data_IF_562008553557
#
_entry.id   IF_562008553557
#
_cell.length_a   1.000
_cell.length_b   1.000
_cell.length_c   1.000
_cell.angle_alpha   90.00
_cell.angle_beta   90.00
_cell.angle_gamma   90.00
#
_symmetry.space_group_name_H-M   'P 1'
#
loop_
_entity.id
_entity.type
_entity.pdbx_description
1 polymer ?
#
# COMPACT_ATOMS: atom_id res chain seq x y z
N UNK A 1 45.70 67.47 17.53
CA UNK A 1 44.96 68.11 18.74
C UNK A 1 44.09 66.82 19.17
N UNK A 2 44.76 66.28 20.15
CA UNK A 2 44.68 65.81 21.39
C UNK A 2 43.55 65.35 21.76
N UNK A 3 43.36 64.26 22.81
CA UNK A 3 44.49 63.80 23.90
C UNK A 3 43.75 62.73 24.48
N UNK A 4 44.46 61.55 24.72
CA UNK A 4 44.29 60.77 26.16
C UNK A 4 42.89 60.10 26.83
N UNK A 5 42.81 59.26 27.55
CA UNK A 5 43.78 58.12 28.06
C UNK A 5 42.33 56.85 28.79
N UNK A 6 43.18 55.77 28.64
CA UNK A 6 43.65 54.91 29.29
C UNK A 6 43.15 54.40 30.87
N UNK A 7 43.02 53.05 30.70
CA UNK A 7 43.28 51.91 32.16
C UNK A 7 41.88 51.05 31.48
N UNK A 8 42.51 49.88 31.79
CA UNK A 8 42.60 48.51 31.81
C UNK A 8 41.43 48.17 33.38
N UNK A 9 40.82 47.25 33.17
CA UNK A 9 40.84 46.29 33.97
C UNK A 9 40.38 44.72 33.35
N UNK A 10 40.95 43.54 32.85
CA UNK A 10 40.19 42.23 33.42
C UNK A 10 40.34 42.01 34.77
N UNK A 11 39.69 40.90 35.46
CA UNK A 11 39.40 39.57 34.85
C UNK A 11 37.45 38.79 35.46
N UNK A 12 37.93 37.80 34.84
CA UNK A 12 36.46 36.66 35.59
C UNK A 12 36.33 35.96 34.52
N UNK A 13 36.96 34.81 34.69
CA UNK A 13 36.84 33.54 34.20
C UNK A 13 35.31 33.11 34.77
N UNK A 14 34.61 31.99 33.60
CA UNK A 14 33.83 30.96 34.62
C UNK A 14 32.55 31.35 33.26
N UNK A 15 32.38 30.28 32.74
CA UNK A 15 31.38 29.31 32.11
C UNK A 15 30.96 28.67 30.89
N UNK A 16 32.41 28.24 30.17
CA UNK A 16 32.22 26.96 29.36
C UNK A 16 31.73 26.14 29.58
N UNK A 17 31.52 25.51 30.73
CA UNK A 17 30.45 24.17 30.97
C UNK A 17 29.21 24.03 30.93
N UNK A 18 28.54 25.25 30.92
CA UNK A 18 26.72 24.96 30.76
C UNK A 18 26.45 24.21 29.24
N UNK A 19 26.82 24.62 28.20
CA UNK A 19 26.57 24.57 27.66
C UNK A 19 26.87 23.60 26.64
N UNK A 20 27.88 22.68 26.89
CA UNK A 20 28.00 20.71 26.44
C UNK A 20 27.15 19.94 27.10
N UNK A 21 26.52 20.74 28.22
CA UNK A 21 25.29 19.51 29.26
C UNK A 21 24.38 19.57 28.15
N UNK A 22 23.93 20.42 27.81
CA UNK A 22 22.32 21.18 27.15
C UNK A 22 22.33 20.24 26.03
N UNK A 23 23.53 20.41 25.15
CA UNK A 23 23.50 19.51 23.66
C UNK A 23 23.69 18.02 23.76
N UNK A 24 23.94 17.46 24.83
CA UNK A 24 23.88 15.79 24.92
C UNK A 24 22.67 15.52 25.09
N UNK A 25 21.88 16.27 25.97
CA UNK A 25 20.41 15.54 26.56
C UNK A 25 19.12 15.63 25.54
N UNK A 26 19.63 17.09 24.58
CA UNK A 26 18.58 17.28 23.59
C UNK A 26 19.05 16.10 22.46
N UNK A 27 20.42 15.50 22.26
CA UNK A 27 20.13 14.44 21.34
C UNK A 27 19.91 12.64 22.09
N UNK A 28 20.07 12.71 23.44
CA UNK A 28 19.45 11.50 23.73
C UNK A 28 17.94 11.52 23.73
N UNK A 29 17.13 12.77 23.21
CA UNK A 29 15.90 12.61 23.39
C UNK A 29 15.15 11.98 22.61
N UNK A 30 16.39 12.14 20.69
CA UNK A 30 15.55 11.76 19.74
C UNK A 30 15.68 10.18 19.19
N UNK A 31 16.18 9.83 19.96
CA UNK A 31 16.20 8.74 19.79
C UNK A 31 15.45 7.38 20.69
N UNK A 32 14.74 7.51 21.31
CA UNK A 32 13.81 6.83 21.91
C UNK A 32 12.55 6.77 21.34
N UNK A 33 12.59 5.65 20.48
CA UNK A 33 12.43 5.12 19.09
C UNK A 33 10.42 4.89 20.00
N UNK A 34 9.55 5.38 19.68
CA UNK A 34 8.50 4.75 19.61
C UNK A 34 8.58 2.98 19.27
N UNK A 35 8.87 2.69 20.16
CA UNK A 35 8.46 0.62 19.91
C UNK A 35 6.73 0.70 20.53
N UNK A 36 6.37 -0.09 19.66
CA UNK A 36 5.24 -0.22 20.26
C UNK A 36 4.84 -1.35 21.24
N UNK A 37 4.58 -0.97 22.52
CA UNK A 37 4.01 -2.13 23.38
C UNK A 37 3.56 -3.78 23.23
N UNK A 38 3.81 -4.65 23.82
CA UNK A 38 3.33 -5.96 23.29
C UNK A 38 1.94 -6.15 23.60
N UNK A 39 1.11 -5.35 24.26
CA UNK A 39 -0.22 -5.45 24.46
C UNK A 39 -0.80 -4.50 23.20
N UNK A 40 -0.42 -3.85 22.63
CA UNK A 40 -0.63 -2.50 21.61
C UNK A 40 -0.77 -3.44 20.35
N UNK A 41 0.29 -4.66 20.34
CA UNK A 41 0.34 -5.31 19.17
C UNK A 41 -0.51 -6.34 18.96
N UNK A 42 -0.58 -6.73 20.12
CA UNK A 42 -1.18 -8.22 20.71
C UNK A 42 -2.88 -7.72 20.26
N UNK A 43 -3.56 -6.77 20.87
CA UNK A 43 -4.66 -5.37 20.24
C UNK A 43 -5.40 -5.59 19.14
N UNK A 44 -4.15 -4.92 17.90
CA UNK A 44 -3.79 -4.78 17.17
C UNK A 44 -4.12 -5.97 15.86
N UNK A 45 -3.22 -6.91 16.51
CA UNK A 45 -3.30 -8.53 15.81
C UNK A 45 -5.29 -9.04 15.93
N UNK A 46 -5.39 -8.52 16.64
CA UNK A 46 -6.80 -9.46 17.54
C UNK A 46 -7.88 -8.40 16.30
N UNK A 47 -7.59 -6.97 16.41
CA UNK A 47 -8.37 -5.94 15.37
C UNK A 47 -8.20 -6.73 13.90
N UNK A 48 -6.93 -7.09 13.20
CA UNK A 48 -7.01 -7.36 12.08
C UNK A 48 -7.45 -8.69 11.91
N UNK A 49 -7.17 -9.48 12.82
CA UNK A 49 -7.97 -10.90 12.32
C UNK A 49 -9.79 -10.80 12.93
N UNK A 50 -10.25 -9.96 13.39
CA UNK A 50 -11.51 -9.34 13.37
C UNK A 50 -11.90 -9.23 12.29
N UNK A 51 -11.39 -8.00 11.32
CA UNK A 51 -11.83 -7.69 9.92
C UNK A 51 -11.43 -8.96 9.33
N UNK A 52 -10.51 -9.59 9.39
CA UNK A 52 -10.22 -10.44 8.11
C UNK A 52 -11.52 -11.37 8.50
N UNK A 53 -11.91 -11.73 9.23
CA UNK A 53 -12.79 -12.75 9.54
C UNK A 53 -14.57 -12.05 9.02
N UNK A 54 -14.43 -10.91 9.22
CA UNK A 54 -15.56 -9.66 8.21
C UNK A 54 -15.74 -9.96 7.08
N UNK A 55 -14.48 -9.48 6.38
CA UNK A 55 -14.43 -9.73 4.86
C UNK A 55 -14.43 -11.25 4.55
N UNK A 56 -14.05 -11.75 5.01
CA UNK A 56 -14.36 -13.63 4.68
C UNK A 56 -15.82 -13.98 4.34
N UNK A 57 -16.53 -13.07 5.69
CA UNK A 57 -18.15 -13.78 5.05
C UNK A 57 -18.98 -13.24 4.15
N UNK A 58 -17.82 -12.34 3.01
CA UNK A 58 -18.64 -11.88 1.91
C UNK A 58 -17.52 -12.48 0.78
N UNK A 59 -16.08 -12.86 0.83
CA UNK A 59 -15.52 -14.05 0.07
C UNK A 59 -14.67 -14.95 0.48
N UNK A 60 -15.61 -16.12 -0.58
CA UNK A 60 -15.33 -17.45 0.02
C UNK A 60 -13.86 -17.79 -0.80
N UNK A 61 -12.80 -18.53 0.03
CA UNK A 61 -11.69 -19.26 -1.00
C UNK A 61 -10.64 -17.99 -1.45
N UNK A 62 -10.63 -17.18 -0.99
CA UNK A 62 -9.39 -15.71 -1.33
C UNK A 62 -8.64 -15.50 -0.13
N UNK A 63 -8.81 -16.03 1.03
CA UNK A 63 -8.66 -15.78 2.08
C UNK A 63 -7.06 -15.12 2.35
N UNK A 64 -6.14 -15.49 1.47
CA UNK A 64 -4.68 -15.04 0.73
C UNK A 64 -4.27 -13.68 0.19
N UNK A 65 -5.61 -13.57 -0.67
CA UNK A 65 -5.69 -12.41 -1.19
C UNK A 65 -6.16 -11.28 -0.53
N UNK A 66 -6.99 -11.25 0.79
CA UNK A 66 -7.79 -10.67 1.89
C UNK A 66 -6.42 -10.38 2.82
N UNK A 67 -5.66 -11.36 2.99
CA UNK A 67 -4.31 -10.82 4.02
C UNK A 67 -3.08 -10.00 3.34
N UNK A 68 -3.28 -10.03 2.04
CA UNK A 68 -2.09 -9.06 1.12
C UNK A 68 -3.01 -7.98 1.16
N UNK A 69 -4.27 -7.74 0.89
CA UNK A 69 -4.46 -6.46 0.82
C UNK A 69 -4.91 -5.70 1.82
N UNK A 70 -5.11 -6.60 3.34
CA UNK A 70 -4.92 -6.11 4.26
C UNK A 70 -3.62 -5.77 4.91
N UNK A 71 -2.39 -6.44 4.59
CA UNK A 71 -1.32 -5.86 5.00
C UNK A 71 -0.94 -4.68 4.50
N UNK A 72 -1.45 -4.38 3.04
CA UNK A 72 -1.18 -3.40 2.36
C UNK A 72 -1.89 -1.82 3.13
N UNK A 73 -3.12 -2.33 3.30
CA UNK A 73 -3.83 -1.16 4.32
C UNK A 73 -3.23 -0.79 5.29
N UNK A 74 -2.68 -1.81 5.98
CA UNK A 74 -2.33 -1.41 7.50
C UNK A 74 -0.51 -0.94 7.09
N UNK A 75 0.04 -1.27 5.79
CA UNK A 75 1.19 -0.64 5.47
C UNK A 75 0.88 0.66 4.95
N UNK A 76 -0.41 1.00 4.64
CA UNK A 76 -1.02 2.57 3.98
C UNK A 76 -0.32 2.66 2.29
N UNK A 77 -0.69 1.55 1.46
CA UNK A 77 -0.05 1.47 0.25
C UNK A 77 -1.20 1.40 -0.70
N UNK A 78 -0.75 1.17 -2.05
CA UNK A 78 -2.12 1.13 -2.82
C UNK A 78 -1.56 -0.46 -3.62
N UNK A 79 -2.71 -0.84 -4.22
CA UNK A 79 -2.78 -2.32 -4.51
C UNK A 79 -2.82 -2.72 -6.41
N UNK A 80 -2.27 -3.17 -6.84
CA UNK A 80 -2.60 -3.68 -8.37
C UNK A 80 -2.93 -5.32 -8.12
N UNK A 81 -3.91 -5.11 -8.72
CA UNK A 81 -4.75 -6.50 -8.63
C UNK A 81 -4.99 -7.18 -10.18
N UNK A 82 -4.25 -8.19 -10.41
CA UNK A 82 -4.34 -8.84 -11.72
C UNK A 82 -5.08 -10.36 -11.40
N UNK A 83 -5.99 -10.63 -12.08
CA UNK A 83 -6.94 -11.79 -12.60
C UNK A 83 -7.56 -11.64 -13.33
N UNK A 84 -8.52 -12.34 -13.64
CA UNK A 84 -9.32 -12.50 -14.98
C UNK A 84 -11.22 -11.60 -14.25
N UNK A 85 -11.90 -11.34 -14.98
CA UNK A 85 -13.03 -11.16 -14.75
C UNK A 85 -14.01 -11.84 -13.91
N UNK A 86 -14.91 -11.34 -12.69
CA UNK A 86 -16.14 -12.62 -12.48
C UNK A 86 -15.10 -12.94 -10.72
N UNK A 87 -13.97 -12.96 -10.28
CA UNK A 87 -13.64 -13.09 -9.18
C UNK A 87 -13.53 -12.37 -8.11
N UNK A 88 -14.77 -11.44 -7.73
CA UNK A 88 -15.04 -10.97 -6.93
C UNK A 88 -14.25 -9.40 -6.47
N UNK A 89 -13.63 -9.14 -7.07
CA UNK A 89 -12.93 -8.25 -6.87
C UNK A 89 -13.60 -6.66 -6.50
N UNK A 90 -14.80 -6.40 -6.77
CA UNK A 90 -15.89 -5.16 -6.52
C UNK A 90 -16.12 -6.14 -5.27
N UNK A 91 -16.58 -7.58 -4.97
CA UNK A 91 -16.96 -7.51 -3.57
C UNK A 91 -16.10 -7.15 -2.33
N UNK A 92 -14.73 -7.48 -2.55
CA UNK A 92 -13.66 -7.28 -1.80
C UNK A 92 -13.41 -5.98 -1.31
N UNK A 93 -13.54 -5.02 -2.26
CA UNK A 93 -13.33 -3.49 -1.60
C UNK A 93 -14.61 -3.33 -1.14
N UNK A 94 -15.65 -3.47 -1.54
CA UNK A 94 -17.42 -3.24 -0.80
C UNK A 94 -17.40 -3.92 0.51
N UNK A 95 -16.71 -4.92 0.78
CA UNK A 95 -16.84 -5.70 1.72
C UNK A 95 -15.80 -5.20 2.99
N UNK A 96 -14.45 -4.47 2.81
CA UNK A 96 -13.56 -3.92 3.01
C UNK A 96 -14.13 -2.64 3.53
N UNK A 97 -14.90 -1.84 3.15
CA UNK A 97 -15.93 -0.59 2.93
C UNK A 97 -16.69 -0.62 4.05
N UNK A 98 -17.52 -1.82 4.42
CA UNK A 98 -18.20 -1.63 4.95
C UNK A 98 -18.08 -2.49 6.29
N UNK A 99 -16.79 -2.92 6.46
CA UNK A 99 -16.13 -3.53 7.89
C UNK A 99 -15.81 -2.34 8.16
N UNK A 100 -14.81 -1.39 7.58
CA UNK A 100 -14.55 -0.13 8.45
C UNK A 100 -15.39 1.24 7.92
N UNK A 101 -16.85 1.28 7.83
CA UNK A 101 -17.56 2.40 7.94
C UNK A 101 -16.63 3.56 7.07
N UNK A 102 -16.40 3.05 5.75
CA UNK A 102 -15.71 3.58 4.63
C UNK A 102 -16.11 4.51 3.86
N UNK A 103 -16.00 5.30 2.70
CA UNK A 103 -16.27 5.55 1.53
C UNK A 103 -15.90 4.66 0.85
N UNK A 104 -16.79 4.56 0.04
CA UNK A 104 -15.71 3.63 -1.44
C UNK A 104 -16.68 4.31 -2.84
N UNK A 105 -15.46 4.52 -3.48
CA UNK A 105 -16.24 4.49 -5.04
C UNK A 105 -15.48 3.71 -6.13
N UNK A 106 -16.11 3.32 -7.31
CA UNK A 106 -15.83 2.24 -8.12
C UNK A 106 -15.88 3.35 -9.23
N UNK A 107 -14.50 3.41 -10.04
CA UNK A 107 -14.06 3.80 -11.23
C UNK A 107 -13.68 3.03 -12.77
N UNK A 108 -14.44 2.50 -13.51
CA UNK A 108 -14.49 1.73 -14.76
C UNK A 108 -13.48 2.47 -15.70
N UNK A 109 -12.47 2.14 -16.06
CA UNK A 109 -11.44 2.55 -16.85
C UNK A 109 -11.90 2.33 -18.13
N UNK A 110 -12.26 2.96 -19.18
CA UNK A 110 -12.61 3.14 -20.71
C UNK A 110 -11.57 4.20 -21.51
N UNK A 111 -11.61 3.87 -22.71
CA UNK A 111 -10.18 4.49 -23.48
C UNK A 111 -11.27 6.03 -23.99
N UNK A 112 -12.33 6.69 -23.44
CA UNK A 112 -13.07 7.88 -23.09
C UNK A 112 -12.87 8.73 -21.84
N UNK A 113 -12.55 7.90 -20.84
CA UNK A 113 -12.58 8.36 -19.46
C UNK A 113 -11.46 9.16 -19.73
N UNK A 114 -11.64 10.35 -19.45
CA UNK A 114 -10.81 12.01 -18.56
C UNK A 114 -10.60 12.31 -17.71
N UNK A 115 -8.68 12.62 -17.21
CA UNK A 115 -8.57 13.23 -16.12
C UNK A 115 -9.48 13.82 -15.26
N UNK A 116 -10.22 14.48 -15.28
CA UNK A 116 -11.61 14.70 -15.03
C UNK A 116 -12.57 14.35 -14.38
N UNK A 117 -13.03 13.27 -14.74
CA UNK A 117 -13.82 12.11 -14.70
C UNK A 117 -13.54 10.96 -13.55
N UNK A 118 -12.33 11.27 -13.44
CA UNK A 118 -11.22 10.47 -12.11
C UNK A 118 -10.83 11.73 -10.75
N UNK A 119 -10.78 12.89 -10.97
CA UNK A 119 -10.26 13.93 -10.11
C UNK A 119 -11.66 15.20 -9.64
N UNK A 120 -12.53 14.96 -10.71
CA UNK A 120 -13.26 16.12 -10.65
C UNK A 120 -12.92 16.97 -11.36
N UNK A 121 -13.92 18.28 -11.46
CA UNK A 121 -13.43 19.55 -12.54
C UNK A 121 -14.47 20.75 -11.88
N UNK A 122 -14.48 21.98 -12.36
CA UNK A 122 -15.12 23.43 -12.01
C UNK A 122 -16.38 22.95 -13.15
N UNK A 123 -17.08 23.57 -12.61
CA UNK A 123 -18.18 23.54 -13.25
C UNK A 123 -18.87 25.31 -12.91
N UNK A 124 -19.34 25.69 -13.62
CA UNK A 124 -20.33 27.07 -14.03
C UNK A 124 -21.73 26.51 -13.33
N UNK A 125 -22.25 27.59 -12.64
CA UNK A 125 -22.88 27.41 -12.02
C UNK A 125 -24.01 28.33 -12.29
N UNK A 126 -25.00 28.72 -13.12
CA UNK A 126 -25.74 29.57 -14.00
C UNK A 126 -26.67 30.40 -12.94
N UNK A 127 -27.67 29.59 -12.08
CA UNK A 127 -27.97 29.94 -11.34
C UNK A 127 -27.63 30.95 -10.00
N UNK A 128 -26.10 30.65 -9.27
CA UNK A 128 -25.20 31.18 -9.03
C UNK A 128 -23.91 32.51 -9.48
N UNK A 129 -23.89 32.19 -10.32
CA UNK A 129 -23.37 32.94 -10.86
C UNK A 129 -21.72 32.76 -10.76
N UNK A 130 -21.42 31.39 -10.21
CA UNK A 130 -19.78 31.50 -9.92
C UNK A 130 -19.89 30.29 -10.45
N UNK A 131 -18.22 29.47 -10.65
CA UNK A 131 -17.82 28.36 -10.49
C UNK A 131 -17.82 27.34 -9.41
N UNK A 132 -18.65 26.43 -9.62
CA UNK A 132 -18.26 25.45 -8.46
C UNK A 132 -17.88 24.25 -9.06
N UNK A 133 -16.87 23.44 -7.88
CA UNK A 133 -15.59 22.41 -7.71
C UNK A 133 -16.97 21.37 -7.39
N UNK A 134 -17.02 20.45 -8.93
CA UNK A 134 -17.62 18.83 -8.72
C UNK A 134 -16.18 18.23 -7.69
N UNK A 135 -16.39 17.21 -7.31
CA UNK A 135 -15.46 16.39 -6.66
C UNK A 135 -15.44 15.17 -7.53
N UNK A 136 -14.50 14.74 -7.78
CA UNK A 136 -14.66 13.19 -9.11
C UNK A 136 -14.45 12.29 -7.52
N UNK A 137 -14.67 10.57 -8.32
CA UNK A 137 -14.51 9.81 -7.46
C UNK A 137 -13.18 9.61 -6.35
N UNK A 138 -12.27 9.78 -6.73
CA UNK A 138 -11.16 9.81 -5.94
C UNK A 138 -11.42 10.48 -4.34
N UNK A 139 -12.45 10.99 -4.47
CA UNK A 139 -12.51 11.81 -2.97
C UNK A 139 -13.64 10.49 -2.18
N UNK A 140 -12.53 9.19 -1.99
CA UNK A 140 -13.54 8.39 -0.93
C UNK A 140 -12.35 7.85 -0.37
N UNK A 141 -12.67 6.64 0.75
CA UNK A 141 -10.98 6.74 1.43
C UNK A 141 -10.80 5.07 0.67
N UNK A 142 -11.87 3.94 -0.36
CA UNK A 142 -11.37 3.10 -0.96
C UNK A 142 -12.06 3.27 -2.47
N UNK A 143 -11.16 3.41 -3.67
CA UNK A 143 -11.48 3.61 -4.72
C UNK A 143 -11.06 2.19 -5.29
N UNK A 144 -11.76 1.68 -5.91
CA UNK A 144 -11.67 0.17 -7.15
C UNK A 144 -11.70 0.99 -8.40
N UNK A 145 -10.36 1.15 -8.79
CA UNK A 145 -10.06 1.48 -9.86
C UNK A 145 -9.93 0.02 -10.91
N UNK A 146 -11.60 0.14 -11.86
CA UNK A 146 -11.43 -1.44 -12.28
C UNK A 146 -10.94 -1.04 -13.68
N UNK A 147 -10.06 -1.97 -14.12
CA UNK A 147 -9.17 -2.15 -15.65
C UNK A 147 -8.35 -0.95 -16.23
N UNK A 148 -7.64 -0.35 -14.95
CA UNK A 148 -6.92 0.78 -15.03
C UNK A 148 -6.01 0.49 -16.67
N UNK A 149 -5.96 -0.11 -17.12
CA UNK A 149 -4.79 0.09 -18.17
C UNK A 149 -5.87 -0.33 -19.79
N UNK A 150 -7.21 -0.07 -19.71
CA UNK A 150 -7.77 0.46 -20.51
C UNK A 150 -8.01 1.78 -20.90
N UNK A 151 -8.01 2.64 -19.86
CA UNK A 151 -7.23 4.38 -20.27
C UNK A 151 -6.55 4.71 -20.77
N UNK A 152 -6.44 5.75 -21.35
CA UNK A 152 -5.68 6.69 -22.39
C UNK A 152 -4.37 6.84 -20.86
N UNK A 153 -2.89 7.04 -21.30
CA UNK A 153 -2.32 7.34 -20.28
C UNK A 153 -1.93 8.23 -19.54
N UNK A 154 -2.48 9.79 -20.01
CA UNK A 154 -3.27 11.06 -19.38
C UNK A 154 -3.61 10.30 -18.03
N UNK A 155 -4.91 9.93 -18.01
CA UNK A 155 -6.07 9.30 -17.10
C UNK A 155 -5.63 8.48 -16.27
N UNK A 156 -4.34 7.64 -16.43
CA UNK A 156 -4.01 6.74 -15.37
C UNK A 156 -2.79 7.71 -14.81
N UNK A 157 -1.88 8.89 -15.66
CA UNK A 157 -1.20 9.94 -14.62
C UNK A 157 -1.92 10.47 -13.75
N UNK A 158 -3.27 10.75 -13.88
CA UNK A 158 -4.29 11.27 -13.11
C UNK A 158 -4.26 10.87 -11.80
N UNK A 159 -4.68 9.91 -12.06
CA UNK A 159 -5.08 8.71 -10.59
C UNK A 159 -3.59 8.71 -9.92
N UNK A 160 -2.26 8.31 -10.63
CA UNK A 160 -0.59 7.98 -9.70
C UNK A 160 -0.72 9.14 -9.38
N UNK A 161 -0.84 10.09 -10.01
CA UNK A 161 -0.86 11.57 -9.28
C UNK A 161 -1.27 11.56 -7.81
N UNK A 162 -2.75 11.50 -7.59
CA UNK A 162 -3.27 11.26 -6.87
C UNK A 162 -3.12 10.11 -5.68
N UNK A 163 -2.80 9.30 -5.71
CA UNK A 163 -2.08 8.09 -5.36
C UNK A 163 -0.66 8.48 -4.49
N UNK A 164 0.41 9.18 -4.80
CA UNK A 164 1.29 10.07 -4.44
C UNK A 164 0.70 11.17 -3.66
N UNK A 165 0.50 11.96 -4.29
CA UNK A 165 -0.04 13.52 -3.63
C UNK A 165 -0.69 14.09 -2.30
N UNK A 166 -1.72 12.69 -2.39
CA UNK A 166 -2.65 12.49 -1.30
C UNK A 166 -4.23 13.60 -1.41
N UNK A 167 -3.77 14.52 -2.44
CA UNK A 167 -4.75 15.61 -3.22
C UNK A 167 -4.70 15.65 -4.47
N UNK A 168 -5.85 16.75 -4.83
CA UNK A 168 -6.27 16.94 -5.98
C UNK A 168 -6.31 18.80 -6.17
N UNK A 169 -5.76 19.00 -7.45
CA UNK A 169 -5.58 20.57 -7.69
C UNK A 169 -6.30 20.98 -8.91
N UNK A 170 -7.58 21.22 -8.36
CA UNK A 170 -8.61 22.23 -9.31
C UNK A 170 -8.80 23.31 -9.60
N UNK A 171 -8.47 23.88 -10.86
CA UNK A 171 -8.36 25.68 -11.05
C UNK A 171 -7.43 26.23 -10.05
N UNK A 172 -6.44 25.77 -9.67
CA UNK A 172 -5.25 26.18 -8.77
C UNK A 172 -6.22 25.86 -7.07
N UNK A 173 -7.25 25.33 -7.37
CA UNK A 173 -7.52 24.94 -5.66
C UNK A 173 -6.71 23.54 -5.18
N UNK A 174 -6.00 23.62 -4.21
CA UNK A 174 -5.86 21.92 -3.26
C UNK A 174 -6.70 21.59 -2.64
N UNK A 175 -7.24 20.12 -2.75
CA UNK A 175 -8.10 19.80 -2.14
C UNK A 175 -7.02 18.40 -1.99
N UNK A 176 -6.63 17.99 -0.28
CA UNK A 176 -6.84 17.28 0.83
C UNK A 176 -7.53 15.96 0.53
N UNK A 177 -6.92 14.67 0.16
CA UNK A 177 -8.13 13.06 0.76
C UNK A 177 -8.49 13.07 1.77
N UNK A 178 -9.42 12.09 2.23
CA UNK A 178 -9.24 12.17 3.38
C UNK A 178 -8.58 10.90 3.49
N UNK A 179 -7.89 10.59 4.98
CA UNK A 179 -7.18 9.64 5.27
C UNK A 179 -8.05 8.50 6.26
N UNK A 180 -7.61 6.97 5.98
CA UNK A 180 -6.96 6.21 5.14
C UNK A 180 -7.61 6.76 3.52
N UNK A 181 -6.71 6.60 2.75
CA UNK A 181 -6.87 6.44 1.39
C UNK A 181 -6.15 5.68 0.38
N UNK A 182 -6.62 4.60 -0.17
CA UNK A 182 -6.52 3.40 -0.44
C UNK A 182 -7.18 3.24 -1.86
N UNK A 183 -5.92 2.60 -3.28
CA UNK A 183 -6.40 2.18 -4.10
C UNK A 183 -6.19 1.20 -4.45
N UNK A 184 -7.27 0.44 -4.93
CA UNK A 184 -7.33 -0.88 -5.34
C UNK A 184 -7.81 -1.08 -7.05
N UNK A 185 -6.32 -0.97 -7.78
CA UNK A 185 -6.84 -1.01 -9.36
C UNK A 185 -6.50 -1.99 -9.66
N UNK A 186 -7.52 -2.77 -11.08
CA UNK A 186 -7.45 -4.00 -11.66
C UNK A 186 -7.03 -3.81 -12.81
N UNK A 187 -6.26 -5.26 -13.54
CA UNK A 187 -5.89 -5.27 -14.31
C UNK A 187 -5.89 -6.74 -14.93
N UNK A 188 -6.67 -6.87 -16.56
CA UNK A 188 -6.92 -7.96 -16.81
C UNK A 188 -5.66 -8.14 -17.67
N UNK A 189 -5.41 -9.39 -17.32
CA UNK A 189 -3.89 -9.61 -18.25
C UNK A 189 -4.21 -10.35 -19.75
N UNK A 190 -5.01 -11.36 -20.01
CA UNK A 190 -6.35 -11.38 -20.89
C UNK A 190 -5.93 -11.08 -22.25
N UNK A 191 -6.59 -9.25 -21.97
CA UNK A 191 -7.10 -8.47 -22.95
C UNK A 191 -6.09 -7.15 -23.25
N UNK A 192 -5.58 -7.62 -24.26
CA UNK A 192 -4.62 -7.48 -25.31
C UNK A 192 -4.87 -6.21 -25.98
N UNK A 193 -6.33 -6.08 -26.45
CA UNK A 193 -6.59 -5.02 -27.47
C UNK A 193 -7.08 -3.97 -26.68
N UNK A 194 -6.68 -2.82 -26.93
CA UNK A 194 -7.95 -1.48 -26.69
C UNK A 194 -6.94 -1.27 -25.44
N UNK A 195 -5.53 -1.78 -25.09
CA UNK A 195 -4.98 -1.41 -23.67
C UNK A 195 -4.18 -0.37 -23.85
N UNK A 196 -3.91 0.59 -22.85
CA UNK A 196 -2.47 1.20 -23.05
C UNK A 196 -1.70 0.12 -21.66
N UNK A 197 -0.81 -0.54 -21.70
CA UNK A 197 -0.33 -0.63 -20.59
C UNK A 197 0.49 0.17 -19.45
N UNK A 198 0.55 -0.21 -18.25
CA UNK A 198 0.94 1.07 -17.47
C UNK A 198 2.69 0.69 -17.62
N UNK A 199 3.44 2.53 -17.70
CA UNK A 199 4.53 2.01 -18.01
C UNK A 199 5.48 1.67 -16.68
N UNK A 200 6.73 0.88 -16.34
CA UNK A 200 7.03 0.46 -15.72
C UNK A 200 7.22 1.16 -14.00
N UNK A 201 7.66 2.72 -13.96
CA UNK A 201 8.03 3.64 -13.45
C UNK A 201 6.46 4.18 -12.54
N UNK A 202 5.55 3.54 -13.19
CA UNK A 202 4.07 3.95 -12.59
C UNK A 202 3.90 2.68 -11.86
N UNK A 203 3.89 1.48 -11.82
CA UNK A 203 3.69 0.08 -11.64
C UNK A 203 4.21 0.39 -10.45
N UNK A 204 5.62 0.71 -10.36
CA UNK A 204 6.43 0.89 -9.02
C UNK A 204 5.72 1.67 -8.05
N UNK A 205 4.64 2.59 -7.95
CA UNK A 205 3.73 3.02 -7.15
C UNK A 205 3.13 2.35 -6.30
N UNK A 206 2.38 1.27 -6.78
CA UNK A 206 1.81 0.21 -5.93
C UNK A 206 2.12 -0.40 -4.96
N UNK A 207 1.85 -0.75 -3.78
CA UNK A 207 2.74 -1.39 -3.03
C UNK A 207 2.58 -2.96 -2.80
N UNK A 208 2.13 -3.41 -3.29
CA UNK A 208 1.46 -4.93 -3.90
C UNK A 208 1.16 -5.45 -5.23
N UNK A 209 1.54 -6.06 -6.12
CA UNK A 209 0.59 -6.84 -7.13
C UNK A 209 0.23 -7.72 -6.69
N UNK A 210 -0.90 -8.27 -6.15
CA UNK A 210 -1.62 -9.23 -5.90
C UNK A 210 -2.30 -9.86 -7.27
N UNK A 211 -1.87 -11.44 -7.09
CA UNK A 211 -2.61 -12.26 -8.14
C UNK A 211 -3.81 -12.74 -7.54
N UNK A 212 -4.85 -13.00 -8.03
CA UNK A 212 -6.11 -13.15 -8.31
C UNK A 212 -6.35 -14.55 -8.84
N UNK A 213 -6.37 -16.05 -8.85
CA UNK A 213 -6.51 -17.05 -9.41
C UNK A 213 -7.95 -17.52 -9.18
N UNK A 214 -8.60 -18.58 -10.33
CA UNK A 214 -9.76 -19.45 -9.65
C UNK A 214 -9.93 -20.12 -8.25
N UNK A 215 -10.81 -20.44 -7.82
CA UNK A 215 -10.71 -20.51 -6.49
C UNK A 215 -10.62 -22.57 -6.82
N UNK A 216 -10.53 -23.06 -5.43
CA UNK A 216 -10.51 -24.16 -5.64
C UNK A 216 -11.61 -25.03 -5.92
N UNK A 217 -11.96 -26.00 -6.48
CA UNK A 217 -12.98 -26.69 -6.76
C UNK A 217 -14.19 -26.50 -5.47
N UNK A 218 -13.67 -27.30 -4.08
CA UNK A 218 -14.19 -27.24 -2.99
C UNK A 218 -15.07 -25.43 -2.50
N UNK A 219 -14.07 -24.24 -2.89
CA UNK A 219 -14.36 -23.36 -2.66
C UNK A 219 -15.09 -22.42 -3.50
N UNK A 220 -14.96 -23.03 -4.90
CA UNK A 220 -16.06 -22.90 -5.62
C UNK A 220 -17.70 -22.91 -5.76
N UNK A 221 -17.43 -24.63 -5.20
CA UNK A 221 -18.58 -25.46 -4.91
C UNK A 221 -19.59 -24.84 -3.63
N UNK A 222 -18.61 -24.07 -2.59
CA UNK A 222 -19.29 -23.10 -1.52
C UNK A 222 -19.50 -21.32 -1.97
N UNK A 223 -19.23 -21.19 -2.79
CA UNK A 223 -19.34 -20.03 -3.44
C UNK A 223 -20.93 -20.27 -4.04
N UNK A 224 -20.76 -21.07 -4.88
CA UNK A 224 -22.16 -21.16 -5.77
C UNK A 224 -23.56 -21.88 -5.04
N UNK A 225 -22.96 -22.25 -3.67
CA UNK A 225 -24.53 -22.31 -2.75
C UNK A 225 -24.94 -21.26 -2.19
N UNK A 226 -23.32 -20.25 -1.58
CA UNK A 226 -23.91 -19.06 -0.89
C UNK A 226 -24.75 -17.94 -1.91
N UNK A 227 -23.62 -17.89 -2.74
CA UNK A 227 -24.83 -16.99 -4.05
C UNK A 227 -25.93 -17.38 -4.57
N UNK A 228 -26.20 -19.03 -4.50
CA UNK A 228 -27.64 -19.57 -5.33
C UNK A 228 -28.65 -19.33 -4.25
N UNK A 229 -28.44 -19.63 -3.02
CA UNK A 229 -29.00 -19.97 -1.76
C UNK A 229 -30.13 -18.95 -1.52
N UNK A 230 -31.48 -18.83 -1.58
CA UNK A 230 -32.18 -17.95 -1.55
C UNK A 230 -31.87 -16.21 -2.40
N UNK A 231 -30.95 -16.53 -3.17
CA UNK A 231 -30.88 -15.26 -3.63
C UNK A 231 -31.47 -14.80 -4.80
N UNK A 232 -32.10 -13.91 -5.45
CA UNK A 232 -32.44 -13.68 -7.15
C UNK A 232 -31.74 -12.75 -7.67
N UNK A 233 -30.77 -13.37 -8.62
CA UNK A 233 -29.91 -12.78 -9.37
C UNK A 233 -28.78 -12.50 -8.61
N UNK A 234 -27.75 -11.74 -9.07
CA UNK A 234 -26.36 -11.62 -9.18
C UNK A 234 -26.21 -10.44 -8.36
N UNK A 235 -26.47 -10.09 -6.92
CA UNK A 235 -26.08 -9.27 -6.44
C UNK A 235 -25.08 -9.39 -5.82
N UNK A 236 -24.06 -9.14 -5.62
CA UNK A 236 -22.54 -8.86 -4.63
C UNK A 236 -23.83 -8.43 -3.02
N UNK A 237 -23.72 -9.92 -2.66
CA UNK A 237 -24.15 -9.78 -1.05
C UNK A 237 -22.62 -9.25 0.23
N UNK A 238 -23.33 -7.87 0.72
CA UNK A 238 -22.11 -7.63 1.62
C UNK A 238 -23.15 -7.45 2.87
N UNK A 239 -24.51 -7.88 3.06
CA UNK A 239 -24.99 -7.78 3.96
C UNK A 239 -24.44 -8.38 5.47
N UNK A 240 -23.94 -9.72 5.02
CA UNK A 240 -23.57 -10.35 6.56
C UNK A 240 -22.17 -9.72 6.71
N UNK A 241 -21.29 -8.71 6.59
CA UNK A 241 -20.55 -8.14 6.90
C UNK A 241 -21.28 -6.85 7.90
N UNK A 242 -20.57 -7.03 8.88
CA UNK A 242 -20.99 -6.43 10.42
C UNK A 242 -19.76 -5.21 10.16
N UNK A 243 -19.75 -3.89 10.28
CA UNK A 243 -18.75 -3.06 10.63
C UNK A 243 -18.09 -2.72 12.19
N UNK A 244 -16.89 -2.74 11.53
CA UNK A 244 -15.78 -3.05 13.19
C UNK A 244 -14.82 -2.39 13.41
N UNK A 245 -14.64 -1.67 12.47
CA UNK A 245 -13.97 -0.49 12.80
C UNK A 245 -14.58 1.17 12.15
N UNK A 246 -14.02 2.02 12.41
CA UNK A 246 -14.09 3.29 12.05
C UNK A 246 -12.72 3.93 11.22
N UNK A 247 -12.52 4.33 10.36
CA UNK A 247 -11.62 5.03 9.41
C UNK A 247 -10.14 5.46 10.08
N UNK A 248 -10.42 5.89 11.35
CA UNK A 248 -9.51 6.53 12.45
C UNK A 248 -9.16 5.63 13.31
N UNK A 249 -9.38 4.33 13.48
CA UNK A 249 -8.93 3.17 14.21
C UNK A 249 -8.06 2.58 12.91
N UNK A 250 -8.46 2.39 11.74
CA UNK A 250 -7.43 1.77 10.81
C UNK A 250 -5.95 2.94 10.38
N UNK A 251 -5.83 4.17 10.54
CA UNK A 251 -5.06 4.82 11.03
C UNK A 251 -4.69 4.54 11.77
N UNK A 252 -4.80 3.89 13.67
CA UNK A 252 -4.24 3.79 14.20
C UNK A 252 -3.21 2.29 14.12
N UNK A 253 -3.99 1.27 13.40
CA UNK A 253 -3.47 -0.03 12.98
C UNK A 253 -1.95 0.13 12.40
N UNK A 254 -2.66 1.36 11.13
CA UNK A 254 -1.14 1.99 10.51
C UNK A 254 -0.05 2.29 11.31
N UNK A 255 -0.27 3.48 11.99
CA UNK A 255 0.82 3.88 12.84
C UNK A 255 1.63 2.40 13.71
N UNK A 256 0.67 1.80 14.32
CA UNK A 256 1.11 0.61 15.02
C UNK A 256 2.02 -0.32 14.34
N UNK A 257 1.56 -0.66 13.01
CA UNK A 257 2.21 -1.51 12.08
C UNK A 257 3.44 -0.53 11.97
N UNK A 258 3.88 0.41 11.67
CA UNK A 258 5.16 1.48 11.14
C UNK A 258 5.71 1.43 12.67
N UNK A 259 5.57 1.26 13.85
CA UNK A 259 6.17 1.47 15.26
C UNK A 259 6.89 -0.30 15.31
N UNK A 260 6.41 -1.39 14.46
CA UNK A 260 6.95 -2.60 14.71
C UNK A 260 8.33 -2.77 14.63
N UNK A 261 9.42 -3.05 15.44
CA UNK A 261 10.86 -2.83 14.82
C UNK A 261 10.94 -3.95 14.29
N UNK A 262 12.40 -3.45 12.92
CA UNK A 262 13.23 -4.60 12.10
C UNK A 262 14.42 -4.47 13.06
N UNK A 263 14.97 -5.77 12.82
CA UNK A 263 16.28 -5.83 13.47
C UNK A 263 17.15 -5.88 12.50
N UNK A 264 18.76 -5.17 12.68
CA UNK A 264 19.43 -4.67 11.41
C UNK A 264 20.01 -5.65 10.56
N UNK A 265 20.08 -6.44 11.37
CA UNK A 265 20.22 -7.96 10.34
C UNK A 265 18.99 -9.06 9.44
N UNK A 266 17.72 -8.52 9.91
CA UNK A 266 16.71 -8.46 8.80
C UNK A 266 17.04 -7.86 7.86
N UNK A 267 17.17 -6.20 8.38
CA UNK A 267 16.79 -4.94 7.40
C UNK A 267 18.06 -5.32 6.39
N UNK A 268 18.91 -5.77 6.81
CA UNK A 268 20.28 -6.11 5.79
C UNK A 268 19.73 -7.60 4.75
N UNK A 269 19.34 -8.34 5.42
CA UNK A 269 18.25 -9.38 4.63
C UNK A 269 17.54 -8.59 3.83
N UNK A 270 16.83 -7.87 3.96
CA UNK A 270 16.07 -7.39 2.97
C UNK A 270 16.85 -7.15 1.48
N UNK A 271 17.74 -5.95 2.44
CA UNK A 271 18.21 -5.41 1.08
C UNK A 271 19.55 -6.35 0.07
N UNK A 272 19.92 -7.25 0.80
CA UNK A 272 20.39 -8.25 0.14
C UNK A 272 19.60 -8.97 -0.73
N UNK A 273 18.11 -9.56 -0.40
CA UNK A 273 17.19 -9.64 -1.48
C UNK A 273 16.72 -8.92 -2.43
N UNK A 274 16.72 -7.68 -2.21
CA UNK A 274 16.56 -6.90 -3.07
C UNK A 274 17.51 -6.71 -4.29
N UNK A 275 18.73 -6.60 -3.58
CA UNK A 275 20.47 -6.81 -4.58
C UNK A 275 20.39 -7.70 -5.28
N UNK A 276 19.91 -9.10 -5.05
CA UNK A 276 20.21 -10.05 -5.89
C UNK A 276 19.06 -10.14 -6.63
N UNK A 277 18.20 -9.79 -6.56
CA UNK A 277 17.58 -9.44 -8.57
C UNK A 277 17.72 -9.09 -9.13
N UNK A 278 18.86 -7.90 -8.85
CA UNK A 278 19.69 -7.14 -9.57
C UNK A 278 20.66 -7.94 -10.52
N UNK A 279 21.51 -9.11 -9.64
CA UNK A 279 22.30 -9.28 -9.91
C UNK A 279 21.93 -11.16 -10.51
N UNK A 280 20.73 -11.32 -10.52
CA UNK A 280 20.36 -12.43 -10.68
C UNK A 280 20.04 -13.12 -12.25
N UNK A 281 21.26 -14.53 -12.66
CA UNK A 281 20.87 -14.77 -14.04
C UNK A 281 19.51 -14.89 -14.81
N UNK A 282 19.31 -14.16 -15.42
CA UNK A 282 17.92 -14.15 -16.31
C UNK A 282 17.14 -13.15 -15.64
N UNK A 283 17.01 -11.98 -14.85
CA UNK A 283 16.55 -11.12 -14.37
C UNK A 283 17.03 -9.85 -15.32
N UNK A 284 16.32 -9.54 -16.41
CA UNK A 284 16.89 -8.41 -16.92
C UNK A 284 16.74 -7.35 -16.01
N UNK A 285 15.97 -6.64 -15.61
CA UNK A 285 15.32 -5.58 -14.57
C UNK A 285 15.53 -5.97 -13.15
N UNK A 286 16.38 -5.50 -12.35
CA UNK A 286 16.26 -5.89 -10.97
C UNK A 286 15.22 -4.66 -9.91
N UNK A 287 14.54 -5.37 -9.08
CA UNK A 287 13.80 -4.25 -8.28
C UNK A 287 14.90 -3.09 -7.86
N UNK A 288 14.81 -1.75 -7.37
CA UNK A 288 15.04 -0.56 -6.91
C UNK A 288 15.13 -0.45 -5.78
N UNK A 289 15.71 0.99 -4.88
CA UNK A 289 15.44 1.04 -3.38
C UNK A 289 14.09 1.02 -2.83
N UNK A 290 13.09 1.22 -3.90
CA UNK A 290 11.78 1.60 -3.42
C UNK A 290 11.09 -0.05 -3.21
N UNK A 291 11.73 -1.08 -3.61
CA UNK A 291 11.36 -2.68 -3.76
C UNK A 291 11.55 -2.53 -1.86
N UNK A 292 12.92 -2.08 -1.32
CA UNK A 292 13.25 -2.62 -0.51
C UNK A 292 12.37 -1.95 0.93
N UNK A 293 12.19 -0.49 0.34
CA UNK A 293 10.92 0.56 1.77
C UNK A 293 9.66 -0.16 1.57
N UNK A 294 9.79 -1.06 0.68
CA UNK A 294 7.91 -1.76 0.42
C UNK A 294 8.08 -2.97 1.31
N UNK A 295 9.29 -4.04 1.29
CA UNK A 295 9.18 -4.91 2.15
C UNK A 295 9.13 -4.63 3.43
N UNK A 296 10.15 -4.04 3.42
CA UNK A 296 10.08 -3.32 5.28
C UNK A 296 8.61 -3.00 5.60
N UNK A 297 8.21 -1.71 4.51
CA UNK A 297 6.69 -1.89 5.09
C UNK A 297 5.21 -2.64 5.54
N UNK A 298 5.45 -3.65 4.56
CA UNK A 298 4.53 -4.68 4.10
C UNK A 298 5.00 -5.96 5.28
N UNK A 299 6.42 -6.51 5.21
CA UNK A 299 6.55 -7.08 6.29
C UNK A 299 6.80 -6.47 8.09
N UNK A 300 6.53 -5.79 8.14
CA UNK A 300 6.12 -5.02 9.69
C UNK A 300 4.08 -5.06 9.75
N UNK A 301 3.66 -4.55 8.65
CA UNK A 301 2.25 -4.88 8.39
C UNK A 301 1.75 -6.42 9.09
N UNK A 302 2.63 -7.45 8.23
CA UNK A 302 2.39 -8.69 8.29
C UNK A 302 2.74 -9.33 9.46
N UNK A 303 4.03 -8.79 9.97
CA UNK A 303 3.75 -8.85 11.49
C UNK A 303 3.03 -8.95 12.54
N UNK A 304 2.42 -7.34 12.69
CA UNK A 304 1.26 -7.15 13.08
C UNK A 304 0.06 -8.09 12.65
N UNK A 305 -0.37 -8.40 11.79
CA UNK A 305 -1.42 -9.58 11.73
C UNK A 305 -1.36 -10.57 12.31
N UNK A 306 0.05 -11.16 11.94
CA UNK A 306 0.29 -11.85 12.80
C UNK A 306 0.70 -12.04 14.12
N UNK A 307 0.38 -10.75 14.92
CA UNK A 307 0.63 -11.12 16.24
C UNK A 307 1.88 -10.68 17.14
N UNK A 308 3.19 -10.91 15.88
CA UNK A 308 4.65 -10.59 16.20
C UNK A 308 5.08 -9.40 16.77
N UNK A 309 5.59 -9.29 17.74
CA UNK A 309 6.48 -8.23 18.34
C UNK A 309 7.70 -7.41 17.52
N UNK A 310 7.77 -7.82 16.77
CA UNK A 310 9.30 -7.85 15.42
C UNK A 310 9.14 -8.45 14.10
N UNK A 311 9.53 -8.28 13.27
CA UNK A 311 9.45 -8.75 12.01
C UNK A 311 10.66 -9.64 11.97
N UNK A 312 10.08 -10.89 11.36
CA UNK A 312 10.75 -11.89 11.29
C UNK A 312 11.41 -12.31 9.82
N UNK A 313 12.83 -12.78 9.36
CA UNK A 313 12.88 -13.47 8.29
C UNK A 313 11.96 -14.03 7.46
N UNK A 314 10.73 -14.68 8.21
CA UNK A 314 9.62 -15.44 7.37
C UNK A 314 8.65 -14.19 6.96
N UNK A 315 8.38 -13.44 7.49
CA UNK A 315 7.41 -12.59 7.18
C UNK A 315 8.00 -11.62 6.33
N UNK A 316 9.34 -11.06 5.82
CA UNK A 316 9.99 -10.81 4.39
C UNK A 316 9.85 -12.00 3.90
N UNK A 317 9.65 -13.36 3.93
CA UNK A 317 9.75 -14.15 2.37
C UNK A 317 8.38 -14.44 2.33
N UNK A 318 7.63 -14.09 3.60
CA UNK A 318 5.34 -14.52 2.48
C UNK A 318 5.32 -12.89 2.16
N UNK A 319 5.76 -11.96 2.15
CA UNK A 319 5.60 -10.84 1.49
C UNK A 319 6.55 -10.45 0.07
N UNK A 320 7.75 -11.31 -0.31
CA UNK A 320 8.35 -10.62 -1.27
C UNK A 320 7.77 -10.75 -2.42
N UNK A 321 7.11 -11.72 -2.69
CA UNK A 321 6.76 -12.01 -4.13
C UNK A 321 5.90 -10.92 -4.64
N UNK A 322 4.42 -10.79 -3.73
CA UNK A 322 3.68 -9.87 -3.90
C UNK A 322 3.73 -8.40 -3.94
N UNK A 323 5.00 -8.11 -3.92
CA UNK A 323 6.23 -6.66 -3.25
C UNK A 323 7.15 -6.27 -4.50
N UNK A 324 7.74 -7.89 -5.31
CA UNK A 324 8.75 -7.78 -6.19
C UNK A 324 8.28 -7.91 -7.40
N UNK A 325 7.10 -8.50 -7.80
CA UNK A 325 6.65 -9.19 -9.02
C UNK A 325 6.47 -8.18 -9.89
N UNK A 326 6.07 -7.07 -9.65
CA UNK A 326 5.41 -6.27 -10.82
C UNK A 326 7.33 -4.88 -10.45
N UNK A 327 8.32 -5.21 -10.09
CA UNK A 327 9.77 -4.59 -10.07
C UNK A 327 10.50 -5.07 -10.26
N UNK A 328 10.39 -6.23 -11.02
CA UNK A 328 11.14 -7.10 -11.81
C UNK A 328 10.88 -7.37 -13.19
N UNK A 329 11.97 -7.58 -14.05
CA UNK A 329 11.22 -8.29 -15.54
C UNK A 329 12.68 -9.15 -15.94
N UNK A 330 11.74 -10.34 -16.45
CA UNK A 330 12.81 -11.37 -16.54
C UNK A 330 13.79 -11.59 -18.33
N UNK A 331 14.40 -11.80 -18.46
CA UNK A 331 14.75 -11.90 -19.63
C UNK A 331 14.25 -12.70 -20.82
N UNK A 332 13.85 -12.41 -22.02
CA UNK A 332 13.54 -13.38 -22.92
C UNK A 332 13.65 -14.51 -23.42
N UNK A 333 14.72 -14.99 -22.99
CA UNK A 333 15.19 -16.52 -23.08
C UNK A 333 14.06 -16.89 -21.45
N UNK A 334 14.32 -16.92 -20.29
CA UNK A 334 13.52 -17.18 -19.16
C UNK A 334 12.07 -17.44 -19.80
N UNK A 335 11.73 -16.17 -20.43
CA UNK A 335 10.37 -16.08 -21.06
C UNK A 335 9.58 -17.35 -21.65
N UNK A 336 10.80 -17.63 -22.72
CA UNK A 336 10.87 -18.51 -23.62
C UNK A 336 10.36 -20.00 -23.09
N UNK A 337 10.92 -20.39 -22.29
CA UNK A 337 11.51 -21.34 -21.16
C UNK A 337 10.23 -21.72 -20.25
N UNK A 338 9.02 -20.81 -20.54
CA UNK A 338 8.45 -20.92 -19.18
C UNK A 338 7.99 -20.45 -18.17
N UNK A 339 9.38 -19.63 -17.35
CA UNK A 339 9.80 -19.28 -16.11
C UNK A 339 8.79 -18.43 -16.07
N UNK A 340 8.44 -18.35 -15.05
CA UNK A 340 7.42 -16.93 -14.85
C UNK A 340 8.10 -16.00 -13.53
N UNK A 341 7.71 -14.93 -13.18
CA UNK A 341 8.35 -14.05 -12.33
C UNK A 341 8.11 -14.52 -10.97
N UNK A 342 7.32 -15.17 -10.58
CA UNK A 342 7.37 -16.03 -9.23
C UNK A 342 8.23 -16.90 -8.43
N UNK A 343 8.30 -17.85 -10.41
CA UNK A 343 9.50 -19.37 -9.74
C UNK A 343 10.86 -18.32 -9.97
N UNK A 344 10.95 -17.01 -10.46
CA UNK A 344 12.30 -16.32 -10.59
C UNK A 344 12.80 -15.89 -9.18
N UNK A 345 11.38 -15.32 -8.57
CA UNK A 345 11.72 -14.59 -7.01
C UNK A 345 11.57 -15.77 -6.33
N UNK A 346 11.33 -17.29 -6.18
CA UNK A 346 11.54 -18.20 -5.54
C UNK A 346 13.16 -19.23 -5.27
N UNK A 347 13.20 -18.79 -6.61
CA UNK A 347 15.24 -19.19 -7.06
C UNK A 347 15.93 -18.47 -5.76
N UNK A 348 15.36 -16.90 -6.01
CA UNK A 348 16.27 -15.51 -5.36
C UNK A 348 15.94 -15.81 -3.69
N UNK A 349 15.18 -16.12 -3.36
CA UNK A 349 14.60 -16.17 -2.32
C UNK A 349 15.76 -17.55 -1.80
N UNK A 350 15.39 -18.56 -1.71
CA UNK A 350 16.50 -19.76 -1.71
C UNK A 350 17.83 -19.59 -1.68
N UNK A 351 18.86 -18.87 -2.34
CA UNK A 351 19.82 -18.55 -2.39
C UNK A 351 20.27 -17.70 -1.29
N UNK A 352 19.63 -16.71 -1.15
CA UNK A 352 19.65 -15.86 -0.50
C UNK A 352 19.63 -15.85 0.97
N UNK A 353 20.68 -16.14 2.18
CA UNK A 353 20.70 -16.99 3.55
C UNK A 353 19.98 -16.05 4.01
N UNK A 354 18.77 -15.97 4.79
CA UNK A 354 18.43 -15.77 5.94
C UNK A 354 19.21 -15.57 7.46
N UNK A 355 19.31 -14.22 7.89
CA UNK A 355 20.15 -14.48 9.47
C UNK A 355 18.84 -15.21 10.03
N UNK A 356 19.88 -16.31 11.37
CA UNK A 356 19.34 -17.25 12.39
C UNK A 356 18.97 -15.82 13.37
N UNK A 357 18.27 -15.89 13.89
CA UNK A 357 17.45 -15.25 15.05
C UNK A 357 17.67 -15.58 16.27
#
# INVERSE_FOLDING_TARGET
>A
MSDNSDMSTEPGGSDINATHNATTNATNNATQGFSANRADIATAAAAAKRLEQQICKAMVGQTQVIREVLAAMFAGGHVLIEGVPGLGKTLLVRAMAKAVSAEFSRIQFTPDLMPGDVTGHAMFDMKMDQFKIRRGPVFCNFLLADEINRAPAKTQSALLEVMQEQQVTIEGRTLGLQPPFMVLATQNPVEQEGTYPLPEAQVDRFLLKIRIDYPEHHEETDLVKQVTNANIGDKLNVDQVTTVFSPKEIIQLQNTAATIPVDEQVLDYIVRLVRATREWNGIQMGSGPRGSIALVRVSRAHALIRGNAFVTPDDVKQVAKPVLRHRIRLSPDLEIEGINIDNALDQVLNEVKAPRL
#
